data_IF_009976785100
#
_entry.id   IF_009976785100
#
_cell.length_a   1.000
_cell.length_b   1.000
_cell.length_c   1.000
_cell.angle_alpha   90.00
_cell.angle_beta   90.00
_cell.angle_gamma   90.00
#
_symmetry.space_group_name_H-M   'P 1'
#
loop_
_entity.id
_entity.type
_entity.pdbx_description
1 polymer ?
#
# COMPACT_ATOMS: atom_id res chain seq x y z
N UNK A 1 -20.69 66.17 15.76
CA UNK A 1 -20.50 64.64 15.16
C UNK A 1 -21.28 64.49 14.32
N UNK A 2 -20.14 64.23 13.20
CA UNK A 2 -20.48 64.09 11.92
C UNK A 2 -19.73 63.21 11.00
N UNK A 3 -19.17 62.38 11.83
CA UNK A 3 -18.29 60.90 11.35
C UNK A 3 -19.25 59.57 11.49
N UNK A 4 -20.59 59.74 12.37
CA UNK A 4 -21.32 58.48 12.60
C UNK A 4 -21.02 57.35 11.02
N UNK A 5 -21.61 58.06 9.76
CA UNK A 5 -21.89 57.10 8.71
C UNK A 5 -20.96 56.52 8.20
N UNK A 6 -19.82 57.80 8.28
CA UNK A 6 -18.62 57.05 6.81
C UNK A 6 -17.64 55.96 7.90
N UNK A 7 -17.77 55.45 9.11
CA UNK A 7 -17.26 54.87 9.85
C UNK A 7 -18.12 53.70 9.88
N UNK A 8 -19.53 53.32 10.23
CA UNK A 8 -20.34 52.16 9.86
C UNK A 8 -20.00 52.08 8.39
N UNK A 9 -19.37 52.48 7.36
CA UNK A 9 -19.32 52.23 5.99
C UNK A 9 -18.20 51.21 5.57
N UNK A 10 -16.88 51.74 6.11
CA UNK A 10 -15.61 51.60 6.41
C UNK A 10 -15.82 50.13 7.29
N UNK A 11 -16.04 50.16 8.31
CA UNK A 11 -16.54 48.73 9.35
C UNK A 11 -17.22 47.69 8.54
N UNK A 12 -18.25 48.38 7.20
CA UNK A 12 -18.67 46.95 6.76
C UNK A 12 -17.83 46.37 5.75
N UNK A 13 -17.08 47.78 4.83
CA UNK A 13 -15.91 47.02 3.80
C UNK A 13 -15.33 46.17 4.27
N UNK A 14 -14.53 46.46 6.12
CA UNK A 14 -13.70 45.73 6.33
C UNK A 14 -13.78 44.69 6.97
N UNK A 15 -15.15 44.10 7.32
CA UNK A 15 -15.66 42.92 6.86
C UNK A 15 -16.45 42.38 5.87
N UNK A 16 -16.47 42.85 5.02
CA UNK A 16 -16.78 41.96 4.07
C UNK A 16 -15.09 41.63 3.03
N UNK A 17 -14.35 42.75 2.82
CA UNK A 17 -12.89 42.39 2.65
C UNK A 17 -12.48 40.95 3.62
N UNK A 18 -12.70 40.82 4.97
CA UNK A 18 -12.30 40.16 5.65
C UNK A 18 -13.13 38.42 5.44
N UNK A 19 -14.01 38.48 5.06
CA UNK A 19 -14.94 37.67 4.17
C UNK A 19 -14.55 36.40 3.21
N UNK A 20 -13.97 37.79 2.18
CA UNK A 20 -12.87 36.77 1.00
C UNK A 20 -12.01 36.06 1.61
N UNK A 21 -11.21 35.98 2.93
CA UNK A 21 -9.90 35.57 3.31
C UNK A 21 -10.38 34.54 3.60
N UNK A 22 -11.40 33.69 4.07
CA UNK A 22 -11.85 32.41 4.32
C UNK A 22 -11.86 31.60 3.05
N UNK A 23 -10.58 30.58 2.87
CA UNK A 23 -10.32 29.51 2.07
C UNK A 23 -11.42 28.38 2.68
N UNK A 24 -11.77 28.09 1.63
CA UNK A 24 -12.71 27.03 1.96
C UNK A 24 -12.19 25.86 2.02
N UNK A 25 -12.40 25.02 2.93
CA UNK A 25 -12.11 23.90 3.28
C UNK A 25 -12.46 23.31 1.54
N UNK A 26 -11.07 22.93 0.71
CA UNK A 26 -11.28 22.26 -0.34
C UNK A 26 -11.69 20.63 0.09
N UNK A 27 -12.70 20.19 0.58
CA UNK A 27 -12.77 19.00 0.24
C UNK A 27 -11.92 18.32 -0.91
N UNK A 28 -10.87 17.71 -1.01
CA UNK A 28 -10.38 16.56 -1.79
C UNK A 28 -10.96 15.50 -1.87
N UNK A 29 -11.84 15.57 -2.62
CA UNK A 29 -12.01 14.48 -3.05
C UNK A 29 -11.20 13.38 -3.30
N UNK A 30 -11.38 11.92 -2.83
CA UNK A 30 -10.10 11.01 -3.07
C UNK A 30 -10.16 10.22 -4.54
N UNK A 31 -9.63 11.13 -5.28
CA UNK A 31 -9.69 11.04 -6.87
C UNK A 31 -8.03 10.10 -6.73
N UNK A 32 -8.87 8.69 -6.46
CA UNK A 32 -7.54 7.79 -7.09
C UNK A 32 -6.87 8.48 -8.59
N UNK A 33 -5.44 9.04 -8.63
CA UNK A 33 -5.34 9.02 -9.73
C UNK A 33 -4.54 7.61 -10.43
N UNK A 34 -4.48 7.59 -11.50
CA UNK A 34 -4.27 6.30 -12.60
C UNK A 34 -2.87 6.37 -12.15
N UNK A 35 -2.32 5.62 -11.84
CA UNK A 35 -0.72 5.62 -11.87
C UNK A 35 -0.05 4.71 -13.51
N UNK A 36 0.53 5.29 -14.27
CA UNK A 36 1.19 4.32 -15.58
C UNK A 36 2.95 4.61 -15.19
N UNK A 37 3.64 3.40 -15.02
CA UNK A 37 4.97 3.59 -14.71
C UNK A 37 5.40 3.20 -16.14
N UNK A 38 6.36 4.10 -16.73
CA UNK A 38 7.17 3.59 -17.98
C UNK A 38 8.37 3.23 -17.56
N UNK A 39 9.36 2.30 -18.08
CA UNK A 39 10.83 2.20 -17.75
C UNK A 39 10.97 2.12 -19.47
N UNK A 40 12.03 3.24 -19.58
CA UNK A 40 12.71 3.48 -20.71
C UNK A 40 14.33 3.36 -20.42
N UNK A 41 14.92 3.88 -21.53
CA UNK A 41 16.58 4.11 -21.95
C UNK A 41 17.02 5.55 -22.67
N UNK A 42 17.47 5.89 -21.90
CA UNK A 42 18.29 6.93 -22.16
C UNK A 42 18.90 6.99 -23.50
N UNK A 43 18.21 7.59 -25.05
CA UNK A 43 18.75 7.45 -26.43
C UNK A 43 18.30 6.48 -26.92
N UNK A 44 17.14 5.71 -26.52
CA UNK A 44 15.85 4.51 -27.51
C UNK A 44 14.90 5.37 -27.98
N UNK A 45 14.74 5.26 -29.46
CA UNK A 45 14.24 6.20 -30.65
C UNK A 45 12.64 6.07 -29.87
N UNK A 46 12.29 4.53 -29.70
CA UNK A 46 10.73 4.32 -29.86
C UNK A 46 10.08 4.81 -27.97
N UNK A 47 11.41 4.73 -26.96
CA UNK A 47 11.14 5.42 -25.63
C UNK A 47 10.68 6.70 -25.50
N UNK A 48 11.01 8.06 -26.91
CA UNK A 48 10.98 9.01 -27.17
C UNK A 48 9.45 8.97 -27.68
N UNK A 49 9.11 8.72 -28.46
CA UNK A 49 7.71 8.01 -29.00
C UNK A 49 6.68 8.14 -28.09
N UNK A 50 7.11 6.74 -26.92
CA UNK A 50 5.98 6.64 -26.06
C UNK A 50 6.18 8.17 -24.94
N UNK A 51 7.07 8.51 -24.74
CA UNK A 51 6.66 9.19 -23.71
C UNK A 51 6.05 10.80 -24.58
N UNK A 52 6.74 11.12 -25.64
CA UNK A 52 5.61 12.05 -26.35
C UNK A 52 4.48 12.03 -26.41
N UNK A 53 3.55 10.83 -26.79
CA UNK A 53 2.26 10.58 -26.67
C UNK A 53 1.96 10.56 -25.07
N UNK A 54 2.82 9.82 -23.95
CA UNK A 54 1.91 10.23 -22.95
C UNK A 54 2.02 11.37 -22.45
N UNK A 55 2.94 12.48 -22.99
CA UNK A 55 3.08 14.01 -22.62
C UNK A 55 1.44 14.50 -22.88
N UNK A 56 1.09 14.06 -24.04
CA UNK A 56 -0.11 14.85 -24.48
C UNK A 56 -1.84 14.51 -23.72
N UNK A 57 -1.47 12.91 -22.76
CA UNK A 57 -2.53 12.49 -22.32
C UNK A 57 -2.48 13.09 -20.55
N UNK A 58 -0.96 13.63 -20.52
CA UNK A 58 -0.65 13.96 -18.64
C UNK A 58 -2.14 15.57 -19.01
N UNK A 59 -1.25 16.52 -19.84
CA UNK A 59 -1.88 17.51 -20.31
C UNK A 59 -3.46 17.46 -19.82
N UNK A 60 -3.89 16.46 -21.20
CA UNK A 60 -5.34 16.08 -20.98
C UNK A 60 -5.90 16.00 -19.73
N UNK A 61 -4.89 14.90 -18.98
CA UNK A 61 -5.70 13.93 -17.69
C UNK A 61 -4.94 14.31 -16.63
N UNK A 62 -4.59 15.58 -16.48
CA UNK A 62 -3.68 16.12 -15.42
C UNK A 62 -4.23 15.78 -13.77
N UNK A 63 -5.47 15.60 -13.41
CA UNK A 63 -6.08 15.62 -12.37
C UNK A 63 -6.46 13.57 -12.03
N UNK A 64 -6.09 13.09 -12.98
CA UNK A 64 -6.92 11.55 -12.84
C UNK A 64 -5.56 10.49 -13.64
N UNK A 65 -4.62 11.27 -13.84
CA UNK A 65 -2.98 10.69 -14.89
C UNK A 65 -2.16 10.98 -13.73
N UNK A 66 -1.43 9.90 -13.03
CA UNK A 66 -0.16 10.09 -12.91
C UNK A 66 1.06 9.29 -13.95
N UNK A 67 2.17 9.97 -14.25
CA UNK A 67 3.01 9.13 -15.07
C UNK A 67 4.33 8.77 -14.02
N UNK A 68 4.87 7.94 -14.06
CA UNK A 68 6.09 7.83 -13.24
C UNK A 68 7.15 7.23 -14.62
N UNK A 69 8.09 7.90 -14.67
CA UNK A 69 9.47 7.56 -15.45
C UNK A 69 10.39 7.10 -15.21
N UNK A 70 11.25 5.90 -15.40
CA UNK A 70 12.15 5.33 -14.58
C UNK A 70 13.05 4.86 -15.79
N UNK A 71 14.72 5.55 -15.83
CA UNK A 71 15.70 5.11 -16.89
C UNK A 71 16.29 3.54 -15.91
N UNK A 72 16.61 3.17 -16.99
CA UNK A 72 17.17 1.46 -16.58
C UNK A 72 18.55 1.37 -17.17
N UNK A 73 19.17 2.65 -18.42
CA UNK A 73 20.51 2.00 -18.51
C UNK A 73 21.23 2.75 -17.87
N UNK A 74 21.15 3.70 -17.13
CA UNK A 74 22.49 4.20 -16.55
C UNK A 74 22.47 4.61 -14.84
N UNK A 75 20.99 4.15 -14.81
CA UNK A 75 20.10 4.64 -13.28
C UNK A 75 19.91 2.96 -12.23
N UNK A 76 20.69 2.45 -11.69
CA UNK A 76 20.86 1.38 -11.27
C UNK A 76 19.48 1.18 -10.39
N UNK A 77 19.07 2.36 -9.75
CA UNK A 77 17.64 2.15 -8.87
C UNK A 77 16.62 2.20 -10.25
N UNK A 78 16.12 2.31 -11.22
CA UNK A 78 14.89 2.43 -12.23
C UNK A 78 15.59 0.58 -12.44
N UNK A 79 16.54 0.22 -12.81
CA UNK A 79 16.87 -1.26 -13.48
C UNK A 79 16.21 -1.68 -11.99
N UNK A 80 16.75 -1.76 -11.20
CA UNK A 80 16.58 -2.74 -9.83
C UNK A 80 14.67 -2.77 -9.71
N UNK A 81 14.08 -0.99 -9.71
CA UNK A 81 12.72 -1.24 -9.70
C UNK A 81 12.35 -1.66 -10.95
N UNK A 82 12.81 -1.97 -12.09
CA UNK A 82 12.88 -2.50 -13.19
C UNK A 82 12.16 -4.28 -12.73
N UNK A 83 13.32 -4.48 -12.41
CA UNK A 83 13.13 -6.14 -12.00
C UNK A 83 12.25 -7.03 -11.19
N UNK A 84 12.24 -5.69 -9.83
CA UNK A 84 11.00 -6.24 -8.87
C UNK A 84 9.94 -5.86 -9.40
N UNK A 85 9.48 -4.62 -10.63
CA UNK A 85 7.94 -5.21 -11.57
C UNK A 85 7.69 -6.36 -12.10
N UNK A 86 8.98 -6.42 -12.99
CA UNK A 86 8.94 -7.86 -13.59
C UNK A 86 8.26 -9.03 -13.02
N UNK A 87 8.97 -9.20 -11.93
CA UNK A 87 8.72 -10.06 -10.89
C UNK A 87 7.20 -10.08 -10.35
N UNK A 88 7.03 -9.20 -9.69
CA UNK A 88 5.86 -8.70 -8.92
C UNK A 88 4.57 -9.04 -10.22
N UNK A 89 5.17 -8.96 -11.66
CA UNK A 89 3.77 -9.52 -12.28
C UNK A 89 3.87 -10.63 -13.15
N UNK A 90 5.01 -11.08 -13.05
CA UNK A 90 5.41 -12.81 -13.08
C UNK A 90 5.96 -13.02 -14.60
N UNK A 91 6.48 -11.82 -15.48
CA UNK A 91 6.90 -11.66 -16.50
C UNK A 91 8.50 -11.47 -16.55
N UNK A 92 9.14 -11.61 -17.70
CA UNK A 92 10.41 -11.79 -18.37
C UNK A 92 10.31 -10.38 -18.81
N UNK A 93 11.86 -9.74 -18.29
CA UNK A 93 12.28 -8.49 -18.74
C UNK A 93 12.82 -8.23 -20.35
N UNK A 94 11.98 -8.36 -20.88
CA UNK A 94 12.45 -7.97 -22.72
C UNK A 94 12.51 -6.67 -23.11
N UNK A 95 12.94 -5.72 -22.56
CA UNK A 95 13.71 -4.73 -22.75
C UNK A 95 12.98 -3.10 -22.66
N UNK A 96 12.90 -2.24 -23.20
CA UNK A 96 12.49 -0.62 -23.22
C UNK A 96 12.11 -0.82 -24.33
N UNK A 97 11.01 0.51 -24.50
CA UNK A 97 10.15 0.85 -23.06
C UNK A 97 8.89 -0.21 -22.60
N UNK A 98 8.83 -0.24 -21.55
CA UNK A 98 7.96 -1.52 -20.79
C UNK A 98 7.21 -0.32 -20.14
N UNK A 99 5.66 -0.73 -20.08
CA UNK A 99 4.56 0.33 -19.30
C UNK A 99 4.09 -0.93 -18.27
N UNK A 100 3.55 -0.65 -17.36
CA UNK A 100 2.46 -1.06 -16.23
C UNK A 100 1.60 -0.16 -16.16
N UNK A 101 0.34 -0.63 -16.78
CA UNK A 101 -0.64 -0.01 -16.15
C UNK A 101 -2.10 -1.01 -16.00
N UNK A 102 -1.95 -0.61 -14.55
CA UNK A 102 -3.28 -1.50 -13.82
C UNK A 102 -2.48 -3.10 -13.17
N UNK A 103 -3.42 -3.75 -14.01
CA UNK A 103 -2.94 -5.12 -14.15
C UNK A 103 -1.88 -5.65 -15.49
N UNK A 104 -1.99 -4.52 -16.38
CA UNK A 104 -1.15 -4.80 -17.76
C UNK A 104 -0.03 -4.64 -17.80
N UNK A 105 1.22 -5.44 -18.64
CA UNK A 105 2.02 -5.18 -19.07
C UNK A 105 2.17 -4.84 -20.67
N UNK A 106 2.76 -4.02 -21.28
CA UNK A 106 3.05 -3.42 -22.52
C UNK A 106 4.22 -3.19 -22.74
N UNK A 107 4.91 -4.28 -23.18
CA UNK A 107 6.32 -4.28 -23.97
C UNK A 107 6.26 -3.51 -25.35
N UNK A 108 7.36 -2.64 -25.33
CA UNK A 108 7.42 -1.95 -26.61
C UNK A 108 6.31 -0.69 -27.24
N UNK A 109 6.41 0.15 -28.13
CA UNK A 109 6.06 1.07 -28.03
C UNK A 109 4.67 1.01 -29.07
N UNK A 110 3.94 0.36 -29.07
CA UNK A 110 2.65 -0.02 -29.16
C UNK A 110 1.50 1.13 -28.80
N UNK A 111 1.23 2.55 -29.45
CA UNK A 111 0.30 3.57 -28.75
C UNK A 111 -0.96 3.52 -28.91
N UNK A 112 -1.27 2.46 -29.59
CA UNK A 112 -2.90 2.30 -29.88
C UNK A 112 -3.02 1.45 -28.45
N UNK A 113 -2.03 0.19 -28.01
CA UNK A 113 -2.40 -0.40 -26.91
C UNK A 113 -2.48 0.33 -25.88
N UNK A 114 -1.59 1.02 -25.38
CA UNK A 114 -1.33 1.78 -24.55
C UNK A 114 -2.71 3.10 -24.25
N UNK A 115 -3.02 3.75 -25.59
CA UNK A 115 -4.14 4.51 -25.66
C UNK A 115 -5.30 3.86 -24.73
N UNK A 116 -5.55 2.44 -25.13
CA UNK A 116 -6.50 1.59 -25.10
C UNK A 116 -6.32 1.39 -23.70
N UNK A 117 -5.60 0.52 -23.05
CA UNK A 117 -5.07 0.66 -21.83
C UNK A 117 -5.42 2.05 -20.51
N UNK A 118 -4.79 2.91 -21.29
CA UNK A 118 -5.18 4.12 -19.80
C UNK A 118 -6.20 4.28 -20.41
N UNK A 119 -7.10 4.89 -21.05
CA UNK A 119 -8.55 5.01 -21.32
C UNK A 119 -9.08 4.17 -20.80
N UNK A 120 -9.24 2.93 -20.83
CA UNK A 120 -9.98 1.76 -19.76
C UNK A 120 -9.81 1.77 -18.12
N UNK A 121 -8.70 2.02 -17.79
CA UNK A 121 -8.32 2.47 -16.15
C UNK A 121 -8.87 3.65 -15.97
N UNK A 122 -8.76 4.99 -16.77
CA UNK A 122 -9.60 6.83 -16.81
C UNK A 122 -11.33 6.27 -16.90
N UNK A 123 -11.86 5.18 -17.35
CA UNK A 123 -13.34 5.22 -17.64
C UNK A 123 -13.95 4.42 -16.41
N UNK A 124 -12.98 3.20 -16.24
CA UNK A 124 -13.46 2.51 -14.69
C UNK A 124 -13.48 2.63 -13.67
N UNK A 125 -12.43 4.29 -13.53
CA UNK A 125 -11.85 4.41 -12.39
C UNK A 125 -11.73 3.36 -11.02
N UNK A 126 -11.13 2.03 -11.74
CA UNK A 126 -11.24 0.62 -10.73
C UNK A 126 -9.84 -0.28 -11.03
N UNK A 127 -8.62 0.71 -11.66
CA UNK A 127 -7.49 -0.02 -11.59
C UNK A 127 -6.44 -0.15 -10.75
N UNK A 128 -5.98 -1.32 -10.52
CA UNK A 128 -4.91 -0.92 -9.05
C UNK A 128 -3.99 -0.50 -9.63
N UNK A 129 -3.09 0.21 -8.75
CA UNK A 129 -1.90 0.61 -9.04
C UNK A 129 -0.96 -0.41 -9.19
N UNK A 130 0.22 -0.05 -10.24
CA UNK A 130 0.96 -0.63 -9.96
C UNK A 130 2.48 -0.24 -9.04
N UNK A 131 2.14 0.72 -8.34
CA UNK A 131 3.30 0.21 -7.11
C UNK A 131 2.18 -0.04 -6.32
N UNK A 132 0.95 -0.37 -5.73
CA UNK A 132 0.68 -1.19 -4.66
C UNK A 132 0.91 -2.42 -5.38
N UNK A 133 0.51 -2.98 -6.71
CA UNK A 133 0.52 -4.61 -6.92
C UNK A 133 2.64 -4.66 -6.01
N UNK A 134 3.42 -4.15 -6.73
CA UNK A 134 4.94 -4.36 -6.07
C UNK A 134 4.97 -4.04 -4.31
N UNK A 135 4.26 -3.14 -3.83
CA UNK A 135 4.47 -3.08 -2.23
C UNK A 135 3.78 -4.05 -1.75
N UNK A 136 2.96 -4.34 -2.42
CA UNK A 136 2.35 -6.21 -2.11
C UNK A 136 3.34 -7.30 -2.48
N UNK A 137 3.98 -7.26 -3.53
CA UNK A 137 4.97 -8.36 -3.97
C UNK A 137 6.08 -8.17 -3.03
N UNK A 138 6.49 -7.19 -2.79
CA UNK A 138 7.55 -6.53 -1.77
C UNK A 138 7.55 -7.76 -0.32
N UNK A 139 6.53 -7.34 0.20
CA UNK A 139 5.45 -7.57 1.59
C UNK A 139 5.44 -8.92 1.97
N UNK A 140 4.81 -10.00 0.55
CA UNK A 140 4.52 -10.94 0.95
C UNK A 140 6.46 -12.15 0.60
N UNK A 141 7.26 -11.44 -0.15
CA UNK A 141 8.47 -11.78 -0.47
C UNK A 141 9.40 -11.84 0.62
N UNK A 142 9.22 -10.60 1.39
CA UNK A 142 9.82 -10.23 2.75
C UNK A 142 8.99 -11.75 4.24
N UNK A 143 8.11 -11.64 3.65
CA UNK A 143 7.26 -12.73 4.73
C UNK A 143 7.79 -14.06 4.72
N UNK A 144 7.87 -14.63 3.62
CA UNK A 144 8.67 -15.87 3.20
C UNK A 144 9.85 -16.26 3.80
N UNK A 145 10.86 -15.01 3.40
CA UNK A 145 12.42 -15.18 4.14
C UNK A 145 12.22 -14.91 5.34
N UNK A 146 11.43 -14.60 5.99
CA UNK A 146 11.06 -14.50 7.49
C UNK A 146 11.19 -16.06 8.42
N UNK A 147 10.05 -17.06 7.38
CA UNK A 147 9.44 -17.90 7.63
C UNK A 147 10.53 -19.17 7.33
N UNK A 148 11.64 -18.51 6.47
CA UNK A 148 12.82 -19.43 5.94
C UNK A 148 14.14 -19.24 7.06
N UNK A 149 13.84 -17.99 7.91
CA UNK A 149 14.58 -17.69 8.97
C UNK A 149 13.98 -18.00 10.25
N UNK A 150 12.50 -18.49 10.47
CA UNK A 150 12.02 -19.34 11.87
C UNK A 150 12.44 -20.60 11.80
N UNK A 151 12.15 -21.22 10.74
CA UNK A 151 12.41 -22.24 10.67
C UNK A 151 13.74 -22.93 10.91
N UNK A 152 15.01 -22.02 10.09
CA UNK A 152 16.44 -22.11 10.44
C UNK A 152 17.03 -22.13 11.54
N UNK A 153 16.03 -21.50 12.32
CA UNK A 153 16.38 -20.98 14.00
C UNK A 153 15.53 -22.13 14.96
N UNK A 154 14.21 -23.15 14.22
CA UNK A 154 14.00 -23.55 15.14
C UNK A 154 14.76 -25.23 14.90
N UNK A 155 15.39 -25.15 13.91
CA UNK A 155 15.91 -27.02 13.37
C UNK A 155 17.37 -26.98 14.40
N UNK A 156 17.77 -25.75 15.26
CA UNK A 156 18.68 -26.25 16.65
C UNK A 156 18.22 -26.32 18.06
N UNK A 157 17.47 -26.78 17.98
CA UNK A 157 16.75 -27.00 19.02
C UNK A 157 15.61 -28.49 19.34
N UNK A 158 16.04 -29.48 18.58
CA UNK A 158 15.50 -30.63 18.34
C UNK A 158 16.27 -32.04 18.35
N UNK A 159 17.39 -31.85 18.96
CA UNK A 159 18.27 -32.69 19.46
C UNK A 159 18.41 -32.61 20.80
N UNK A 160 17.26 -32.65 21.23
CA UNK A 160 17.16 -32.83 23.08
C UNK A 160 16.89 -34.04 22.74
N UNK A 161 17.49 -35.69 23.05
CA UNK A 161 16.97 -36.74 23.34
C UNK A 161 15.62 -36.30 24.58
N UNK A 162 14.66 -36.89 24.12
CA UNK A 162 13.22 -37.13 24.57
C UNK A 162 13.31 -38.72 24.92
N UNK A 163 14.42 -39.32 25.58
CA UNK A 163 13.73 -40.99 26.33
C UNK A 163 13.35 -40.14 28.10
N UNK A 164 12.08 -40.69 27.80
CA UNK A 164 12.10 -41.09 29.23
C UNK A 164 10.54 -40.08 29.61
N UNK A 165 9.28 -40.78 30.13
CA UNK A 165 8.39 -40.45 30.29
C UNK A 165 8.21 -39.60 31.38
N UNK A 166 7.11 -38.84 31.88
CA UNK A 166 7.68 -38.05 32.99
C UNK A 166 6.00 -37.21 33.88
N UNK A 167 4.89 -37.16 33.42
CA UNK A 167 3.99 -36.45 34.27
C UNK A 167 3.26 -35.31 33.78
N UNK A 168 2.21 -35.62 33.05
CA UNK A 168 0.94 -35.61 33.18
C UNK A 168 0.37 -35.48 34.49
N UNK A 169 0.76 -35.03 35.03
CA UNK A 169 0.14 -34.72 36.86
C UNK A 169 -0.48 -34.26 37.50
N UNK A 170 0.36 -33.01 37.39
CA UNK A 170 -0.37 -31.16 38.69
C UNK A 170 -1.76 -30.59 38.24
N UNK A 171 -2.49 -30.50 36.99
CA UNK A 171 -3.12 -30.25 36.29
C UNK A 171 -4.99 -30.32 37.05
N UNK A 172 -5.10 -31.75 36.89
CA UNK A 172 -5.91 -32.43 36.90
C UNK A 172 -5.73 -32.46 38.78
N UNK A 173 -4.88 -32.83 39.51
CA UNK A 173 -5.08 -32.87 40.99
C UNK A 173 -5.30 -31.68 41.55
N UNK A 174 -4.79 -30.61 41.31
CA UNK A 174 -5.28 -28.99 42.40
C UNK A 174 -6.69 -28.96 42.52
N UNK A 175 -7.20 -29.20 41.08
CA UNK A 175 -8.90 -28.93 41.27
C UNK A 175 -9.60 -29.78 41.58
N UNK A 176 -9.30 -31.09 41.73
CA UNK A 176 -9.86 -32.23 42.79
C UNK A 176 -10.13 -31.58 44.25
N UNK A 177 -8.40 -31.13 44.96
CA UNK A 177 -8.64 -30.92 45.98
C UNK A 177 -8.61 -29.78 46.87
N UNK A 178 -8.90 -28.54 46.01
CA UNK A 178 -9.73 -27.55 45.86
C UNK A 178 -11.48 -27.46 47.04
N UNK A 179 -12.05 -28.15 45.69
CA UNK A 179 -13.13 -28.86 45.99
C UNK A 179 -13.65 -30.18 46.88
N UNK A 180 -13.07 -30.97 47.33
CA UNK A 180 -12.98 -31.60 48.56
C UNK A 180 -13.14 -30.62 49.43
N UNK A 181 -11.59 -29.60 49.77
CA UNK A 181 -11.22 -29.02 51.06
C UNK A 181 -12.91 -28.01 51.19
N UNK A 182 -13.49 -27.45 49.99
CA UNK A 182 -14.72 -26.56 50.17
C UNK A 182 -15.94 -27.29 50.62
N UNK A 183 -16.00 -28.62 49.97
CA UNK A 183 -16.79 -30.12 50.19
C UNK A 183 -17.09 -30.06 52.11
N UNK A 184 -15.84 -30.18 52.56
CA UNK A 184 -15.93 -30.64 53.98
C UNK A 184 -15.90 -29.17 54.34
N UNK A 185 -15.84 -28.20 54.66
CA UNK A 185 -15.89 -26.84 54.98
C UNK A 185 -17.38 -26.27 55.18
N UNK A 186 -18.37 -26.40 53.82
CA UNK A 186 -19.83 -26.27 54.33
C UNK A 186 -20.16 -27.75 54.63
N UNK A 187 -19.58 -28.61 54.66
CA UNK A 187 -20.36 -30.15 55.79
C UNK A 187 -20.26 -29.99 57.18
N UNK A 188 -19.03 -29.33 57.78
CA UNK A 188 -18.86 -28.99 58.77
C UNK A 188 -19.93 -27.94 59.86
N UNK A 189 -20.24 -27.10 59.31
CA UNK A 189 -21.19 -26.07 59.22
C UNK A 189 -22.91 -26.86 59.22
N UNK A 190 -23.24 -27.78 58.67
CA UNK A 190 -24.65 -28.25 58.66
C UNK A 190 -24.80 -28.95 59.98
N UNK A 191 -23.78 -29.75 60.25
CA UNK A 191 -23.96 -30.58 61.81
C UNK A 191 -24.29 -30.22 63.18
N UNK A 192 -24.36 -28.75 63.08
CA UNK A 192 -24.49 -28.55 64.49
C UNK A 192 -25.38 -26.90 64.34
N UNK A 193 -26.88 -27.45 63.87
CA UNK A 193 -28.02 -26.82 64.48
C UNK A 193 -28.88 -27.52 64.22
#
# INVERSE_FOLDING_TARGET
MKYSGKIIFIALILVFLASIVFPSPTVAGDQSKIDVYLFYGQGCPHCESVKSFLSTFKVRYRQNLEIKEFEVYFDEVGKDLFADMAKAYGIEIEGVPTLFIGEEVIVGANLKKIEQEVTRCLVSKSCISPGGKLIKYRTMSESDKNIDKISKAEGQKNDASNEGGGTVGWIVGGAVLIFIVLGAILFSKRAKT
#
